data_IF_209616504023
#
_entry.id   IF_209616504023
#
_cell.length_a   1.000
_cell.length_b   1.000
_cell.length_c   1.000
_cell.angle_alpha   90.00
_cell.angle_beta   90.00
_cell.angle_gamma   90.00
#
_symmetry.space_group_name_H-M   'P 1'
#
loop_
_entity.id
_entity.type
_entity.pdbx_description
1 polymer ?
#
# COMPACT_ATOMS: atom_id res chain seq x y z
N UNK A 1 0.66 -15.26 -1.66
CA UNK A 1 0.10 -15.22 -2.01
C UNK A 1 0.46 -14.55 -3.87
N UNK A 2 -0.30 -15.61 -4.94
CA UNK A 2 0.27 -15.06 -6.30
C UNK A 2 -0.60 -14.35 -6.82
N UNK A 3 -0.37 -13.49 -7.47
CA UNK A 3 -1.46 -12.41 -8.28
C UNK A 3 -1.54 -12.44 -9.53
N UNK A 4 -2.55 -12.51 -10.20
CA UNK A 4 -2.60 -12.99 -11.54
C UNK A 4 -2.16 -11.66 -11.87
N UNK A 5 -2.04 -11.82 -13.83
CA UNK A 5 -2.05 -10.62 -14.59
C UNK A 5 -3.54 -9.86 -14.85
N UNK A 6 -4.10 -10.85 -14.59
CA UNK A 6 -5.85 -9.84 -14.86
C UNK A 6 -6.09 -8.99 -13.26
N UNK A 7 -6.00 -9.72 -12.05
CA UNK A 7 -5.66 -8.94 -10.79
C UNK A 7 -4.96 -7.96 -11.28
N UNK A 8 -3.85 -8.13 -11.27
CA UNK A 8 -3.07 -6.43 -11.73
C UNK A 8 -3.59 -5.68 -12.18
N UNK A 9 -3.87 -5.88 -13.68
CA UNK A 9 -4.65 -5.23 -14.79
C UNK A 9 -5.75 -3.96 -13.83
N UNK A 10 -6.76 -4.81 -13.32
CA UNK A 10 -7.83 -4.41 -12.46
C UNK A 10 -7.40 -3.61 -11.55
N UNK A 11 -6.52 -4.04 -10.98
CA UNK A 11 -6.07 -2.92 -9.49
C UNK A 11 -5.73 -1.13 -10.08
N UNK A 12 -4.83 -1.69 -11.11
CA UNK A 12 -4.24 -0.43 -12.10
C UNK A 12 -5.15 0.33 -12.82
N UNK A 13 -6.35 -0.26 -13.04
CA UNK A 13 -7.61 0.51 -13.52
C UNK A 13 -7.85 0.91 -12.25
N UNK A 14 -8.41 0.65 -11.51
CA UNK A 14 -8.48 1.30 -10.06
C UNK A 14 -7.71 2.54 -9.55
N UNK A 15 -6.48 2.59 -9.43
CA UNK A 15 -5.85 3.27 -8.85
C UNK A 15 -5.63 4.43 -9.88
N UNK A 16 -5.76 3.83 -11.16
CA UNK A 16 -5.85 4.92 -12.49
C UNK A 16 -7.33 6.07 -12.29
N UNK A 17 -7.66 5.60 -11.87
CA UNK A 17 -9.09 6.19 -11.68
C UNK A 17 -9.67 6.74 -10.32
N UNK A 18 -8.11 6.66 -9.39
CA UNK A 18 -8.62 7.36 -8.32
C UNK A 18 -9.60 6.60 -6.71
N UNK A 19 -10.58 4.97 -7.39
CA UNK A 19 -11.34 4.86 -7.01
C UNK A 19 -10.68 4.22 -5.59
N UNK A 20 -10.57 5.10 -4.79
CA UNK A 20 -10.17 4.48 -3.66
C UNK A 20 -10.98 4.11 -2.70
N UNK A 21 -12.22 3.85 -2.33
CA UNK A 21 -13.30 2.56 -1.92
C UNK A 21 -13.33 1.53 -2.23
N UNK A 22 -12.70 1.36 -3.60
CA UNK A 22 -12.36 -0.23 -4.49
C UNK A 22 -11.34 -0.45 -3.60
N UNK A 23 -10.39 0.43 -3.83
CA UNK A 23 -8.74 -0.29 -3.78
C UNK A 23 -8.51 -0.52 -1.81
N UNK A 24 -9.59 0.25 -1.17
CA UNK A 24 -9.15 -0.25 -0.12
C UNK A 24 -9.97 -1.74 0.31
N UNK A 25 -10.98 -1.99 -0.57
CA UNK A 25 -12.08 -2.60 0.16
C UNK A 25 -11.11 -4.26 -0.63
N UNK A 26 -10.04 -3.97 -1.85
CA UNK A 26 -9.40 -4.90 -2.10
C UNK A 26 -8.15 -5.11 -1.22
N UNK A 27 -8.09 -4.31 -0.64
CA UNK A 27 -6.78 -4.63 0.12
C UNK A 27 -7.22 -5.36 1.57
N UNK A 28 -8.48 -4.68 2.08
CA UNK A 28 -9.03 -5.23 3.42
C UNK A 28 -9.23 -6.84 3.40
N UNK A 29 -9.04 -7.36 2.30
CA UNK A 29 -9.37 -9.22 2.00
C UNK A 29 -7.55 -9.33 2.13
N UNK A 30 -6.64 -8.63 1.99
CA UNK A 30 -5.09 -9.24 2.40
C UNK A 30 -4.90 -8.94 4.10
N UNK A 31 -3.98 -10.10 3.40
CA UNK A 31 -2.95 -9.68 4.85
C UNK A 31 -2.14 -8.71 4.76
N UNK A 32 -1.44 -8.05 5.28
CA UNK A 32 -0.40 -7.46 5.51
C UNK A 32 0.96 -8.21 4.94
N UNK A 33 1.26 -9.08 4.44
CA UNK A 33 2.40 -9.97 3.91
C UNK A 33 2.15 -9.72 2.40
N UNK A 34 0.52 -10.08 2.24
CA UNK A 34 -0.05 -10.10 0.73
C UNK A 34 0.09 -8.60 0.14
N UNK A 35 0.17 -7.66 0.81
CA UNK A 35 -0.03 -6.47 0.81
C UNK A 35 1.28 -6.02 0.20
N UNK A 36 1.93 -6.30 0.99
CA UNK A 36 3.60 -6.19 0.45
C UNK A 36 4.40 -7.20 -0.55
N UNK A 37 3.78 -8.02 -0.77
CA UNK A 37 4.09 -8.83 -2.23
C UNK A 37 3.47 -7.90 -3.21
N UNK A 38 2.02 -7.48 -3.49
CA UNK A 38 1.70 -7.04 -4.05
C UNK A 38 2.17 -5.74 -4.65
N UNK A 39 2.86 -4.81 -3.51
CA UNK A 39 3.24 -4.25 -4.58
C UNK A 39 4.86 -4.01 -4.69
N UNK A 40 5.75 -5.36 -4.81
CA UNK A 40 6.68 -5.74 -5.73
C UNK A 40 6.15 -5.93 -6.84
N UNK A 41 4.63 -6.19 -7.15
CA UNK A 41 4.75 -6.03 -8.01
C UNK A 41 3.92 -5.00 -9.30
N UNK A 42 3.87 -4.05 -8.46
CA UNK A 42 3.56 -2.22 -8.71
C UNK A 42 4.58 -1.38 -8.39
N UNK A 43 4.24 -0.25 -9.51
CA UNK A 43 5.30 0.86 -9.51
C UNK A 43 5.54 1.35 -8.02
N UNK A 44 6.54 1.87 -8.04
CA UNK A 44 6.24 3.19 -6.57
C UNK A 44 5.54 3.62 -6.75
N UNK A 45 4.83 4.48 -7.15
CA UNK A 45 3.95 5.40 -7.47
C UNK A 45 2.87 4.62 -7.06
N UNK A 46 2.63 3.69 -7.30
CA UNK A 46 0.93 2.99 -6.90
C UNK A 46 1.10 2.29 -5.73
N UNK A 47 2.77 1.84 -5.55
CA UNK A 47 2.31 1.10 -3.99
C UNK A 47 2.12 2.27 -2.96
N UNK A 48 2.41 3.85 -3.02
CA UNK A 48 2.76 4.79 -2.42
C UNK A 48 1.27 5.06 -2.39
N UNK A 49 0.41 4.84 -3.37
CA UNK A 49 -1.11 5.17 -3.21
C UNK A 49 -1.78 4.48 -2.49
N UNK A 50 -1.34 3.07 -2.19
CA UNK A 50 -2.14 2.05 -1.84
C UNK A 50 -1.71 2.36 -0.41
N UNK A 51 -0.80 2.57 0.57
CA UNK A 51 0.07 2.81 1.40
C UNK A 51 -0.77 3.66 1.92
N UNK A 52 -1.13 5.13 1.31
CA UNK A 52 -1.75 6.26 2.03
C UNK A 52 -3.00 5.60 2.11
N UNK A 53 -3.59 5.12 1.24
CA UNK A 53 -5.23 4.75 2.14
C UNK A 53 -5.58 3.71 2.71
N UNK A 54 -4.27 3.30 3.25
CA UNK A 54 -4.35 2.31 4.61
C UNK A 54 -4.14 3.04 5.66
N UNK A 55 -4.72 2.56 6.75
CA UNK A 55 -4.98 3.22 8.27
C UNK A 55 -3.91 2.81 8.78
N UNK A 56 -3.31 3.29 10.05
CA UNK A 56 -1.98 3.63 10.25
C UNK A 56 -1.63 2.10 10.91
N UNK A 57 -2.25 1.08 11.22
CA UNK A 57 -1.79 -0.20 12.01
C UNK A 57 -1.40 -0.62 11.13
N UNK A 58 -2.45 -1.19 10.08
CA UNK A 58 -2.16 -1.69 8.74
C UNK A 58 -0.90 -1.54 7.81
N UNK A 59 -0.99 -0.38 7.77
CA UNK A 59 0.29 0.33 7.23
C UNK A 59 1.39 0.29 7.81
N UNK A 60 1.75 0.36 8.67
CA UNK A 60 2.36 -0.14 9.71
C UNK A 60 3.34 -1.37 9.97
N UNK A 61 1.97 -2.34 9.45
CA UNK A 61 2.35 -4.01 9.63
C UNK A 61 2.84 -4.35 8.06
N UNK A 62 2.36 -3.70 7.15
CA UNK A 62 2.88 -3.55 5.67
C UNK A 62 4.47 -3.33 5.33
N UNK A 63 4.59 -2.11 6.23
CA UNK A 63 5.73 -1.76 6.14
C UNK A 63 6.96 -2.65 6.85
N UNK A 64 6.62 -3.50 7.80
CA UNK A 64 7.31 -4.28 8.37
C UNK A 64 7.42 -5.89 7.63
N UNK A 65 7.09 -5.89 6.54
CA UNK A 65 7.03 -7.18 5.78
C UNK A 65 7.50 -6.88 4.65
N UNK A 66 7.90 -5.46 4.00
CA UNK A 66 8.79 -5.22 2.87
C UNK A 66 10.26 -5.18 3.31
N UNK A 67 10.96 -5.30 1.99
CA UNK A 67 12.77 -5.01 1.96
C UNK A 67 13.21 -4.18 2.54
N UNK A 68 13.87 -3.87 2.87
CA UNK A 68 14.43 -2.55 3.37
C UNK A 68 14.70 -1.75 2.06
N UNK A 69 15.21 -1.98 1.32
CA UNK A 69 14.99 -1.10 -0.19
C UNK A 69 13.73 -0.75 -0.18
N UNK A 70 12.82 -1.78 -0.03
CA UNK A 70 11.53 -1.63 -0.87
C UNK A 70 10.91 0.17 0.26
N UNK A 71 11.43 -0.38 1.70
CA UNK A 71 10.36 0.59 2.56
C UNK A 71 11.08 1.87 2.17
N UNK A 72 12.29 1.79 2.00
CA UNK A 72 13.25 2.85 2.36
C UNK A 72 12.35 4.17 1.32
N UNK A 73 12.24 3.64 0.26
CA UNK A 73 11.44 3.83 -1.67
C UNK A 73 10.44 4.31 -0.99
N UNK A 74 9.75 3.50 -0.39
CA UNK A 74 8.25 3.90 -0.16
C UNK A 74 8.12 5.43 1.10
N UNK A 75 8.82 5.26 2.39
CA UNK A 75 8.91 6.32 3.16
C UNK A 75 9.86 7.89 2.50
N UNK A 76 10.81 7.37 1.33
CA UNK A 76 11.27 8.81 0.96
C UNK A 76 9.74 9.49 0.26
N UNK A 77 9.07 8.60 -0.28
CA UNK A 77 8.31 9.45 -1.08
C UNK A 77 6.59 9.58 -0.42
N UNK A 78 6.56 9.54 0.89
CA UNK A 78 5.73 10.26 1.55
C UNK A 78 6.45 11.04 2.52
N UNK A 79 5.43 12.13 2.88
CA UNK A 79 5.91 13.24 3.85
C UNK A 79 5.79 13.13 4.68
N UNK A 80 6.67 13.39 5.90
CA UNK A 80 6.93 13.19 7.29
C UNK A 80 5.70 13.21 7.99
N UNK A 81 4.92 14.11 7.62
CA UNK A 81 4.00 14.61 8.17
C UNK A 81 2.55 13.68 7.84
N UNK A 82 2.25 13.02 6.76
CA UNK A 82 2.13 12.15 6.71
C UNK A 82 1.95 10.65 7.78
N UNK A 83 3.12 10.57 7.57
CA UNK A 83 3.58 9.20 8.59
C UNK A 83 2.98 9.63 9.58
N UNK A 84 3.45 10.87 10.41
CA UNK A 84 3.20 10.80 11.49
C UNK A 84 1.93 11.06 12.05
N UNK A 85 0.96 11.72 11.11
CA UNK A 85 -0.37 11.64 11.17
C UNK A 85 -1.09 10.02 11.15
N UNK A 86 -0.55 9.34 10.25
CA UNK A 86 -0.58 7.62 10.34
C UNK A 86 -0.71 7.04 11.56
N UNK A 87 0.53 7.13 12.19
CA UNK A 87 0.72 6.80 13.67
C UNK A 87 0.40 7.16 14.52
N UNK A 88 0.82 8.67 15.04
CA UNK A 88 0.24 9.52 15.83
C UNK A 88 -1.20 9.46 15.98
N UNK A 89 -2.32 10.30 14.97
CA UNK A 89 -3.25 10.35 15.09
C UNK A 89 -4.45 9.05 15.22
N UNK A 90 -4.05 7.78 15.48
CA UNK A 90 -4.61 6.84 15.78
C UNK A 90 -4.42 6.66 17.32
N UNK A 91 -3.92 7.04 18.06
CA UNK A 91 -3.42 7.19 19.44
C UNK A 91 -4.26 7.93 19.93
#
# INVERSE_FOLDING_TARGET
>A
MDFTKEYLHNLREIIDQKRDADALDLMSKLHPEDIAALYDELDLDEAVYLYLLLDGEKAGLVLLELDEDERNKVLERIPSETIAGKFVGNM
#
